data_IF_398619986018
#
_entry.id   IF_398619986018
#
_cell.length_a   1.000
_cell.length_b   1.000
_cell.length_c   1.000
_cell.angle_alpha   90.00
_cell.angle_beta   90.00
_cell.angle_gamma   90.00
#
_symmetry.space_group_name_H-M   'P 1'
#
loop_
_entity.id
_entity.type
_entity.pdbx_description
1 polymer ?
#
# COMPACT_ATOMS: atom_id res chain seq x y z
N UNK A 1 34.21 -10.18 14.64
CA UNK A 1 34.69 -8.57 14.49
C UNK A 1 34.41 -8.03 13.23
N UNK A 2 34.76 -8.69 12.17
CA UNK A 2 35.01 -8.27 10.74
C UNK A 2 33.69 -8.51 10.00
N UNK A 3 33.12 -9.57 10.37
CA UNK A 3 32.14 -10.56 9.68
C UNK A 3 30.84 -9.39 10.21
N UNK A 4 30.40 -8.56 11.38
CA UNK A 4 29.26 -7.92 11.39
C UNK A 4 29.30 -6.79 10.86
N UNK A 5 30.80 -6.07 10.43
CA UNK A 5 31.03 -4.87 9.65
C UNK A 5 29.76 -5.27 8.20
N UNK A 6 30.56 -5.92 7.80
CA UNK A 6 29.96 -6.56 6.40
C UNK A 6 28.48 -6.85 6.25
N UNK A 7 27.43 -7.47 7.49
CA UNK A 7 26.24 -7.57 7.56
C UNK A 7 25.99 -6.28 7.42
N UNK A 8 26.21 -5.54 8.51
CA UNK A 8 26.01 -3.85 8.73
C UNK A 8 25.81 -3.10 7.36
N UNK A 9 26.82 -3.40 6.49
CA UNK A 9 26.94 -2.61 4.85
C UNK A 9 26.33 -3.50 4.23
N UNK A 10 25.76 -4.95 4.23
CA UNK A 10 25.21 -5.53 3.23
C UNK A 10 23.43 -4.57 3.43
N UNK A 11 22.98 -4.50 4.84
CA UNK A 11 21.78 -4.50 5.30
C UNK A 11 21.33 -2.97 5.04
N UNK A 12 22.45 -1.73 5.20
CA UNK A 12 22.33 -0.81 4.42
C UNK A 12 22.33 -0.73 3.32
N UNK A 13 22.81 -1.19 2.30
CA UNK A 13 23.01 -1.75 0.40
C UNK A 13 21.64 -1.96 0.21
N UNK A 14 20.80 -2.94 1.09
CA UNK A 14 19.78 -3.55 1.03
C UNK A 14 18.75 -2.58 1.36
N UNK A 15 18.61 -1.17 0.71
CA UNK A 15 17.64 -0.09 1.26
C UNK A 15 16.27 -0.37 2.57
N UNK A 16 16.38 0.18 3.14
CA UNK A 16 15.19 -0.16 4.12
C UNK A 16 13.70 0.23 3.05
N UNK A 17 13.54 -1.37 2.73
CA UNK A 17 12.36 -1.76 2.50
C UNK A 17 11.53 -1.12 3.53
N UNK A 18 11.29 -0.01 3.95
CA UNK A 18 10.09 -0.02 4.74
C UNK A 18 8.63 -0.14 4.20
N UNK A 19 8.15 -1.13 4.60
CA UNK A 19 6.90 -1.72 4.74
C UNK A 19 6.16 -0.82 4.96
N UNK A 20 5.60 -0.29 4.16
CA UNK A 20 4.61 1.03 4.40
C UNK A 20 3.71 0.49 3.82
N UNK A 21 2.68 -0.30 4.46
CA UNK A 21 1.44 -1.11 4.26
C UNK A 21 0.82 -0.72 4.10
N UNK A 22 0.57 1.14 3.91
CA UNK A 22 -0.26 2.52 3.63
C UNK A 22 -0.07 2.06 2.32
N UNK A 23 -1.69 2.10 1.33
CA UNK A 23 -1.91 1.81 -0.08
C UNK A 23 -1.43 3.72 -0.12
N UNK A 24 -1.08 4.04 -1.22
CA UNK A 24 -1.22 5.37 -1.53
C UNK A 24 -2.35 5.94 -1.78
N UNK A 25 -2.11 7.13 -1.38
CA UNK A 25 -3.17 8.15 -0.58
C UNK A 25 -4.44 7.84 -2.08
N UNK A 26 -5.26 7.33 -1.88
CA UNK A 26 -6.44 7.65 -2.68
C UNK A 26 -6.74 9.04 -2.88
N UNK A 27 -6.91 9.13 -4.40
CA UNK A 27 -7.19 10.73 -4.99
C UNK A 27 -8.61 10.74 -4.26
N UNK A 28 -9.30 11.57 -3.74
CA UNK A 28 -10.29 12.99 -3.61
C UNK A 28 -10.72 11.91 -2.20
N UNK A 29 -12.26 12.25 -2.20
CA UNK A 29 -12.77 11.70 -1.16
C UNK A 29 -13.53 10.26 -1.32
N UNK A 30 -12.88 8.94 -0.78
CA UNK A 30 -13.53 7.84 -0.43
C UNK A 30 -15.08 7.75 -0.43
N UNK A 31 -15.83 7.41 -1.37
CA UNK A 31 -17.21 7.22 -0.92
C UNK A 31 -17.31 5.94 -0.63
N UNK A 32 -17.91 4.94 0.33
CA UNK A 32 -18.56 3.90 0.09
C UNK A 32 -19.09 3.01 -1.12
N UNK A 33 -18.14 2.28 -2.15
CA UNK A 33 -18.60 1.54 -3.13
C UNK A 33 -20.24 0.66 -3.19
N UNK A 34 -20.66 0.25 -1.07
CA UNK A 34 -21.91 -0.24 -1.03
C UNK A 34 -22.95 0.49 -0.94
N UNK A 35 -23.08 2.11 -1.20
CA UNK A 35 -23.89 3.04 -0.71
C UNK A 35 -24.82 2.30 -1.77
N UNK A 36 -26.13 2.43 -1.32
CA UNK A 36 -27.25 2.07 -2.22
C UNK A 36 -27.31 2.60 -3.46
N UNK A 37 -27.50 3.96 -3.73
CA UNK A 37 -27.21 4.57 -5.41
C UNK A 37 -25.84 3.41 -6.06
N UNK A 38 -25.10 3.80 -5.67
CA UNK A 38 -23.82 2.83 -6.28
C UNK A 38 -24.82 1.39 -6.89
N UNK A 39 -24.68 0.73 -5.73
CA UNK A 39 -25.50 -0.21 -6.50
C UNK A 39 -26.94 -0.60 -7.32
N UNK A 40 -27.59 0.61 -7.27
CA UNK A 40 -28.78 0.69 -8.25
C UNK A 40 -27.74 1.16 -9.61
N UNK A 41 -27.12 1.57 -9.43
CA UNK A 41 -26.52 2.25 -10.96
C UNK A 41 -26.06 0.62 -11.20
N UNK A 42 -25.41 0.18 -10.42
CA UNK A 42 -24.49 -1.53 -10.97
C UNK A 42 -25.30 -2.42 -11.44
N UNK A 43 -27.11 -2.31 -10.96
CA UNK A 43 -27.26 -3.02 -10.73
C UNK A 43 -28.79 -2.96 -12.19
N UNK A 44 -28.87 -1.40 -12.97
CA UNK A 44 -29.11 -1.64 -13.94
C UNK A 44 -28.31 -1.98 -14.91
N UNK A 45 -27.40 -1.71 -15.28
CA UNK A 45 -26.29 -2.49 -16.32
C UNK A 45 -25.81 -4.06 -16.33
N UNK A 46 -26.74 -5.03 -15.24
CA UNK A 46 -26.44 -6.24 -15.85
C UNK A 46 -27.84 -6.76 -16.62
#
# INVERSE_FOLDING_TARGET
MKFSILLLVLCALTGCAQHQGDLPPVSGDPQPVNSPAIIQELTHHV
#
